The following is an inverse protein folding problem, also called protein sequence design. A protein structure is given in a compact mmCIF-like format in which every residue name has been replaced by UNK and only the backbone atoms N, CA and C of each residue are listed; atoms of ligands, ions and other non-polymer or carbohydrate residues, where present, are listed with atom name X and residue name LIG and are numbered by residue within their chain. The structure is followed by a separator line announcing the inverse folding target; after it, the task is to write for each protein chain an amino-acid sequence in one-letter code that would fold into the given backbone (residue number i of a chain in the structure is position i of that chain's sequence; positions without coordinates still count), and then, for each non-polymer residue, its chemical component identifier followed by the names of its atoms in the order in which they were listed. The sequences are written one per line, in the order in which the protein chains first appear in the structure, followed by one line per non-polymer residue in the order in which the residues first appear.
data_IF_792850964873
#
_entry.id   IF_792850964873
#
_cell.length_a   1.000
_cell.length_b   1.000
_cell.length_c   1.000
_cell.angle_alpha   90.00
_cell.angle_beta   90.00
_cell.angle_gamma   90.00
#
_symmetry.space_group_name_H-M   'P 1'
#
loop_
_entity.id
_entity.type
_entity.pdbx_description
1 polymer ?
#
# COMPACT_ATOMS: atom_id res chain seq x y z
N UNK A 1 38.80 -10.95 -59.44
CA UNK A 1 39.82 -12.54 -59.05
C UNK A 1 38.08 -12.72 -58.01
N UNK A 2 37.81 -14.22 -58.51
CA UNK A 2 38.33 -15.10 -59.50
C UNK A 2 37.73 -15.02 -60.91
N UNK A 3 37.19 -15.39 -62.11
CA UNK A 3 38.03 -16.48 -62.78
C UNK A 3 37.19 -17.44 -63.42
N UNK A 4 37.34 -17.15 -64.94
CA UNK A 4 36.51 -17.95 -65.99
C UNK A 4 37.43 -18.61 -66.27
N UNK A 5 37.33 -20.01 -67.04
CA UNK A 5 35.91 -20.18 -68.46
C UNK A 5 35.49 -21.39 -67.82
N UNK A 6 34.65 -22.30 -68.68
CA UNK A 6 34.20 -22.28 -70.45
C UNK A 6 33.12 -23.33 -70.18
N UNK A 7 32.39 -24.18 -71.31
CA UNK A 7 32.43 -23.71 -72.86
C UNK A 7 31.12 -24.01 -73.57
N UNK A 8 31.30 -23.78 -75.07
CA UNK A 8 30.66 -24.32 -76.01
C UNK A 8 28.99 -24.74 -75.94
N UNK A 9 28.50 -23.97 -77.04
CA UNK A 9 27.63 -24.84 -78.47
C UNK A 9 26.39 -25.30 -77.66
N UNK A 10 24.96 -25.55 -78.18
CA UNK A 10 24.61 -24.67 -79.70
C UNK A 10 23.98 -25.01 -80.44
N UNK A 11 22.66 -24.50 -81.29
CA UNK A 11 22.16 -24.51 -82.26
C UNK A 11 21.33 -25.90 -82.99
N UNK A 12 20.38 -25.27 -83.16
CA UNK A 12 19.44 -25.76 -84.13
C UNK A 12 19.37 -26.72 -85.01
N UNK A 13 18.49 -27.92 -85.58
CA UNK A 13 18.54 -28.76 -86.27
C UNK A 13 17.13 -29.25 -86.72
N UNK A 14 16.32 -28.82 -88.08
CA UNK A 14 15.41 -29.59 -88.43
C UNK A 14 15.26 -30.69 -89.23
N UNK A 15 14.58 -31.64 -89.62
CA UNK A 15 13.95 -32.34 -90.83
C UNK A 15 14.81 -33.84 -91.09
N UNK A 16 14.13 -34.94 -90.87
CA UNK A 16 15.03 -36.04 -91.95
C UNK A 16 13.96 -36.79 -92.30
N UNK A 17 12.62 -36.77 -93.24
CA UNK A 17 12.55 -37.45 -94.03
C UNK A 17 12.90 -38.97 -94.34
N UNK A 18 11.87 -40.19 -94.12
CA UNK A 18 12.11 -41.42 -95.15
C UNK A 18 12.97 -41.66 -95.93
N UNK A 19 12.96 -43.53 -95.93
CA UNK A 19 13.89 -44.16 -97.17
C UNK A 19 13.95 -45.44 -96.37
N UNK A 20 13.88 -46.21 -96.65
CA UNK A 20 13.58 -47.29 -98.01
C UNK A 20 12.87 -48.19 -97.44
N UNK A 21 11.90 -48.76 -98.61
CA UNK A 21 11.62 -49.06 -100.09
C UNK A 21 12.53 -49.97 -100.50
N UNK A 22 11.70 -50.88 -101.07
CA UNK A 22 12.43 -52.21 -102.30
C UNK A 22 13.74 -52.94 -102.18
N UNK A 23 13.39 -53.87 -102.15
CA UNK A 23 13.92 -55.17 -103.44
C UNK A 23 12.84 -56.16 -102.92
N UNK A 24 12.06 -56.79 -103.54
CA UNK A 24 11.81 -57.66 -105.24
C UNK A 24 12.64 -58.45 -105.38
N UNK A 25 11.25 -59.43 -105.39
CA UNK A 25 11.73 -61.09 -106.29
C UNK A 25 13.20 -61.82 -106.54
N UNK A 26 13.20 -63.50 -106.12
CA UNK A 26 12.73 -63.98 -107.38
C UNK A 26 13.00 -65.19 -106.38
N UNK A 27 12.55 -66.81 -106.32
CA UNK A 27 12.67 -67.98 -105.75
C UNK A 27 11.24 -68.47 -105.34
N UNK A 28 10.80 -69.58 -106.24
CA UNK A 28 9.24 -69.97 -106.71
C UNK A 28 9.47 -71.25 -106.11
N UNK A 29 8.66 -71.48 -105.31
CA UNK A 29 8.18 -73.35 -104.94
C UNK A 29 6.82 -73.13 -104.13
N UNK A 30 5.86 -74.53 -104.57
CA UNK A 30 5.00 -74.54 -103.83
C UNK A 30 5.22 -75.86 -102.87
N UNK A 31 4.51 -75.93 -102.21
CA UNK A 31 3.52 -76.97 -101.35
C UNK A 31 2.01 -75.92 -101.00
N UNK A 32 0.77 -76.89 -101.60
CA UNK A 32 -0.10 -77.23 -101.03
C UNK A 32 -0.97 -76.67 -100.27
N UNK A 33 -2.65 -77.16 -100.08
CA UNK A 33 -3.23 -76.08 -99.44
C UNK A 33 -3.84 -76.76 -97.84
N UNK A 34 -2.89 -76.32 -97.10
CA UNK A 34 -3.11 -75.94 -95.29
C UNK A 34 -3.03 -74.80 -94.16
N UNK A 35 -2.07 -73.79 -95.07
CA UNK A 35 -1.55 -73.03 -93.85
C UNK A 35 -2.55 -71.95 -94.06
N UNK A 36 -3.23 -71.54 -94.72
CA UNK A 36 -4.46 -70.67 -94.54
C UNK A 36 -5.28 -70.37 -93.46
N UNK A 37 -5.75 -71.22 -92.83
CA UNK A 37 -6.50 -71.30 -91.79
C UNK A 37 -5.80 -70.82 -90.39
N UNK A 38 -4.38 -70.96 -90.30
CA UNK A 38 -3.57 -70.72 -89.18
C UNK A 38 -3.30 -69.49 -89.46
N UNK A 39 -2.39 -69.19 -90.10
CA UNK A 39 -2.08 -68.14 -90.52
C UNK A 39 -3.08 -66.46 -90.23
N UNK A 40 -4.59 -66.83 -90.39
CA UNK A 40 -5.50 -65.58 -90.27
C UNK A 40 -5.47 -65.67 -88.75
N UNK A 41 -5.49 -67.15 -88.08
CA UNK A 41 -5.93 -67.15 -86.21
C UNK A 41 -5.04 -66.50 -85.56
N UNK A 42 -3.74 -66.84 -85.78
CA UNK A 42 -2.28 -66.18 -85.48
C UNK A 42 -2.36 -64.65 -85.65
N UNK A 43 -3.24 -64.29 -86.88
CA UNK A 43 -3.05 -62.81 -86.58
C UNK A 43 -4.03 -61.88 -85.55
N UNK A 44 -5.20 -62.64 -85.89
CA UNK A 44 -6.21 -62.30 -84.46
C UNK A 44 -5.86 -62.35 -83.16
N UNK A 45 -5.27 -63.39 -83.11
CA UNK A 45 -5.07 -63.66 -81.54
C UNK A 45 -3.51 -62.80 -81.32
N UNK A 46 -2.61 -62.72 -81.97
CA UNK A 46 -1.68 -61.47 -81.74
C UNK A 46 -2.49 -59.87 -81.78
N UNK A 47 -3.09 -59.97 -82.26
CA UNK A 47 -3.79 -58.32 -82.44
C UNK A 47 -4.89 -58.32 -80.77
N UNK A 48 -5.28 -58.93 -80.60
CA UNK A 48 -6.17 -59.30 -78.96
C UNK A 48 -5.03 -59.03 -78.46
N UNK A 49 -4.11 -59.81 -78.85
CA UNK A 49 -2.93 -59.00 -77.31
C UNK A 49 -2.38 -58.53 -77.35
N UNK A 50 -1.67 -57.76 -78.59
CA UNK A 50 -1.71 -56.17 -78.39
C UNK A 50 -2.40 -54.97 -78.08
N UNK A 51 -3.51 -55.85 -78.28
CA UNK A 51 -4.79 -55.05 -76.98
C UNK A 51 -5.28 -55.17 -75.94
N UNK A 52 -4.96 -56.05 -75.57
CA UNK A 52 -4.68 -56.22 -74.26
C UNK A 52 -3.79 -55.70 -73.05
N UNK A 53 -2.81 -55.67 -73.74
CA UNK A 53 -1.21 -54.92 -73.38
C UNK A 53 -1.22 -53.16 -73.32
N UNK A 54 -2.01 -53.30 -74.37
CA UNK A 54 -2.07 -51.57 -74.64
C UNK A 54 -3.49 -51.12 -73.71
N UNK A 55 -4.67 -52.10 -73.19
CA UNK A 55 -5.04 -51.58 -71.99
C UNK A 55 -4.50 -52.15 -70.66
N UNK A 56 -3.61 -52.51 -70.59
CA UNK A 56 -2.48 -52.88 -69.45
C UNK A 56 -2.02 -51.51 -69.20
N UNK A 57 -1.43 -51.11 -70.27
CA UNK A 57 -0.58 -50.16 -70.53
C UNK A 57 -1.32 -48.65 -69.85
N UNK A 58 -2.17 -48.48 -70.12
CA UNK A 58 -3.14 -47.68 -70.00
C UNK A 58 -3.65 -47.82 -68.62
N UNK A 59 -4.32 -48.95 -67.96
CA UNK A 59 -4.47 -49.13 -66.60
C UNK A 59 -3.46 -48.75 -65.74
N UNK A 60 -1.86 -49.06 -65.97
CA UNK A 60 -0.62 -48.57 -65.30
C UNK A 60 -0.22 -47.35 -64.99
N UNK A 61 -0.90 -46.69 -66.63
CA UNK A 61 -0.55 -45.09 -66.72
C UNK A 61 -1.65 -44.45 -66.13
N UNK A 62 -2.18 -44.84 -65.33
CA UNK A 62 -3.54 -43.72 -64.73
C UNK A 62 -3.57 -44.09 -63.23
N UNK A 63 -2.76 -45.53 -62.96
CA UNK A 63 -1.93 -45.89 -61.34
C UNK A 63 -1.19 -44.98 -61.11
N UNK A 64 0.28 -44.94 -61.94
CA UNK A 64 1.09 -43.92 -62.10
C UNK A 64 0.58 -42.01 -61.89
N UNK A 65 -0.56 -42.18 -62.65
CA UNK A 65 -1.37 -40.94 -62.58
C UNK A 65 -1.50 -40.29 -61.26
N UNK A 66 -2.30 -41.11 -60.44
CA UNK A 66 -3.21 -41.23 -59.66
C UNK A 66 -1.57 -41.17 -58.34
N UNK A 67 -0.80 -42.17 -58.05
CA UNK A 67 0.29 -41.74 -57.20
C UNK A 67 0.84 -40.50 -57.07
N UNK A 68 1.31 -40.47 -58.41
CA UNK A 68 2.37 -39.23 -58.36
C UNK A 68 1.30 -37.81 -58.12
N UNK A 69 -0.12 -37.53 -58.17
CA UNK A 69 -0.94 -36.93 -57.49
C UNK A 69 -1.20 -37.15 -55.53
N UNK A 70 -0.98 -38.02 -55.36
CA UNK A 70 -1.10 -38.61 -54.01
C UNK A 70 0.32 -37.93 -53.01
N UNK A 71 1.32 -38.30 -53.90
CA UNK A 71 2.39 -37.30 -53.45
C UNK A 71 2.97 -36.27 -53.64
N UNK A 72 2.03 -35.65 -54.61
CA UNK A 72 2.27 -34.12 -54.89
C UNK A 72 1.90 -33.46 -53.33
N UNK A 73 0.39 -34.62 -52.94
CA UNK A 73 -0.61 -33.95 -51.91
C UNK A 73 -0.40 -34.01 -50.74
N UNK A 74 0.30 -35.15 -50.65
CA UNK A 74 1.46 -35.96 -49.40
C UNK A 74 2.51 -34.74 -49.09
N UNK A 75 3.48 -34.29 -50.06
CA UNK A 75 4.33 -33.07 -50.24
C UNK A 75 3.85 -31.66 -49.60
N UNK A 76 2.59 -31.41 -50.10
CA UNK A 76 2.39 -30.27 -49.87
C UNK A 76 1.20 -30.04 -48.68
N UNK A 77 0.65 -31.08 -47.65
CA UNK A 77 0.15 -31.13 -46.25
C UNK A 77 1.31 -31.28 -45.57
N UNK A 78 2.54 -32.02 -45.69
CA UNK A 78 3.59 -31.44 -44.95
C UNK A 78 4.32 -30.20 -45.12
N UNK A 79 4.58 -29.52 -46.42
CA UNK A 79 5.03 -27.88 -46.91
C UNK A 79 4.29 -27.33 -46.00
N UNK A 80 2.52 -27.65 -45.52
CA UNK A 80 1.60 -27.05 -44.51
C UNK A 80 1.73 -26.87 -43.34
N UNK A 81 2.28 -28.10 -42.60
CA UNK A 81 2.42 -28.96 -41.11
C UNK A 81 3.92 -27.86 -41.01
N UNK A 82 4.89 -28.21 -41.74
CA UNK A 82 6.20 -27.78 -41.48
C UNK A 82 6.18 -25.51 -41.21
N UNK A 83 5.38 -25.32 -41.79
CA UNK A 83 4.77 -23.97 -41.80
C UNK A 83 4.29 -23.53 -40.81
N UNK A 84 3.30 -23.97 -40.21
CA UNK A 84 2.32 -24.38 -38.93
C UNK A 84 3.52 -24.20 -37.93
N UNK A 85 4.26 -25.63 -37.45
CA UNK A 85 5.36 -25.39 -36.88
C UNK A 85 5.96 -24.33 -36.69
N UNK A 86 6.84 -24.01 -37.95
CA UNK A 86 7.85 -22.79 -37.69
C UNK A 86 6.71 -21.78 -37.01
N UNK A 87 5.45 -21.51 -37.18
CA UNK A 87 4.87 -20.19 -36.84
C UNK A 87 4.55 -20.41 -35.58
N UNK A 88 3.94 -21.40 -34.72
CA UNK A 88 4.12 -21.28 -33.70
C UNK A 88 5.19 -21.75 -32.56
N UNK A 89 6.54 -22.51 -32.97
CA UNK A 89 7.12 -21.75 -32.05
C UNK A 89 8.04 -20.49 -32.21
N UNK A 90 7.80 -19.28 -33.20
CA UNK A 90 7.98 -18.10 -33.78
C UNK A 90 6.69 -17.48 -32.34
N UNK A 91 5.41 -18.18 -31.99
CA UNK A 91 4.78 -17.51 -31.29
C UNK A 91 4.87 -17.77 -29.97
N UNK A 92 4.85 -19.29 -29.71
CA UNK A 92 5.98 -19.70 -28.53
C UNK A 92 7.42 -18.76 -28.05
N UNK A 93 7.93 -18.27 -28.69
CA UNK A 93 9.40 -17.54 -28.35
C UNK A 93 8.95 -16.02 -28.26
N UNK A 94 7.72 -15.46 -29.09
CA UNK A 94 7.35 -14.41 -28.60
C UNK A 94 6.22 -13.97 -27.03
N UNK A 95 5.95 -15.07 -26.82
CA UNK A 95 5.52 -14.82 -25.71
C UNK A 95 6.18 -15.18 -24.56
N UNK A 96 7.18 -16.11 -24.81
CA UNK A 96 8.33 -16.11 -23.85
C UNK A 96 8.99 -14.48 -23.67
N UNK A 97 9.61 -14.14 -24.74
CA UNK A 97 10.08 -12.80 -24.84
C UNK A 97 9.25 -11.66 -24.24
N UNK A 98 7.98 -11.86 -24.41
CA UNK A 98 6.69 -10.90 -24.05
C UNK A 98 6.77 -11.17 -22.15
N UNK A 99 6.67 -12.33 -21.68
CA UNK A 99 6.55 -12.69 -20.35
C UNK A 99 7.89 -12.27 -19.82
N UNK A 100 9.22 -12.10 -19.92
CA UNK A 100 10.28 -11.96 -19.42
C UNK A 100 10.53 -10.54 -19.98
N UNK A 101 9.56 -9.37 -20.66
CA UNK A 101 9.92 -8.00 -20.92
C UNK A 101 8.61 -7.45 -20.17
N UNK A 102 7.66 -8.16 -19.27
CA UNK A 102 6.83 -7.73 -18.61
C UNK A 102 7.39 -7.24 -17.04
N UNK A 103 7.53 -5.63 -17.33
CA UNK A 103 7.84 -4.74 -16.37
C UNK A 103 7.76 -5.13 -14.68
N UNK A 104 6.18 -5.84 -14.59
CA UNK A 104 5.78 -6.17 -13.39
C UNK A 104 6.48 -7.03 -12.70
N UNK A 105 7.64 -7.79 -13.43
CA UNK A 105 8.79 -8.82 -12.68
C UNK A 105 9.46 -8.15 -11.69
N UNK A 106 10.26 -6.65 -11.87
CA UNK A 106 10.45 -5.94 -11.08
C UNK A 106 10.23 -5.01 -9.98
N UNK A 107 8.47 -4.50 -10.66
CA UNK A 107 7.63 -4.17 -9.43
C UNK A 107 7.25 -4.54 -8.81
N UNK A 108 7.08 -6.44 -8.80
CA UNK A 108 6.99 -7.32 -7.73
C UNK A 108 7.88 -7.42 -6.84
N UNK A 109 9.52 -7.79 -7.25
CA UNK A 109 10.19 -7.80 -6.56
C UNK A 109 10.51 -6.56 -5.41
N UNK A 110 10.07 -5.74 -6.36
CA UNK A 110 9.97 -4.49 -5.23
C UNK A 110 8.79 -4.12 -3.84
N UNK A 111 7.62 -4.38 -4.28
CA UNK A 111 6.49 -5.00 -3.79
C UNK A 111 6.87 -6.38 -2.76
N UNK A 112 7.23 -7.11 -2.98
CA UNK A 112 7.38 -7.80 -2.26
C UNK A 112 8.76 -7.54 -1.19
N UNK A 113 10.18 -6.96 -1.69
CA UNK A 113 10.74 -6.75 -0.76
C UNK A 113 10.28 -5.23 0.17
N UNK A 114 9.95 -4.69 -0.28
CA UNK A 114 9.05 -3.00 0.71
C UNK A 114 7.69 -4.37 1.59
N UNK A 115 7.02 -5.37 1.38
CA UNK A 115 6.25 -6.19 2.06
C UNK A 115 7.49 -6.89 3.42
N UNK A 116 8.59 -7.25 2.82
CA UNK A 116 9.47 -8.04 3.63
C UNK A 116 9.93 -6.76 5.13
N UNK A 117 10.27 -5.11 4.51
CA UNK A 117 10.62 -4.35 5.54
C UNK A 117 9.65 -3.88 6.27
N UNK A 118 8.32 -3.69 5.81
CA UNK A 118 7.37 -3.91 6.44
C UNK A 118 6.77 -5.22 7.53
N UNK A 119 6.76 -5.95 6.92
CA UNK A 119 6.91 -7.02 8.21
C UNK A 119 7.84 -7.42 9.37
N UNK A 120 9.42 -6.81 8.98
CA UNK A 120 10.07 -6.87 10.07
C UNK A 120 10.19 -5.61 11.05
N UNK A 121 9.51 -4.01 10.30
CA UNK A 121 9.25 -2.89 11.48
C UNK A 121 8.08 -3.58 11.85
N UNK A 122 6.97 -4.30 11.74
CA UNK A 122 6.03 -4.48 12.60
C UNK A 122 6.07 -5.77 13.47
N UNK A 123 7.26 -6.39 13.34
CA UNK A 123 8.07 -7.46 14.28
C UNK A 123 8.62 -6.33 15.05
N UNK A 124 9.14 -4.95 15.00
CA UNK A 124 9.91 -4.86 15.98
C UNK A 124 8.90 -3.18 16.66
N UNK A 125 7.84 -3.04 16.02
CA UNK A 125 7.20 -2.19 16.41
C UNK A 125 5.70 -2.68 16.51
N UNK A 126 5.01 -3.42 17.59
CA UNK A 126 4.08 -4.05 18.24
C UNK A 126 2.99 -3.19 18.53
N UNK A 127 1.79 -3.01 17.64
CA UNK A 127 0.63 -1.65 17.79
C UNK A 127 0.06 -2.35 18.79
N UNK A 128 0.04 -3.59 19.39
CA UNK A 128 -0.19 -4.25 21.12
C UNK A 128 0.07 -3.66 22.06
N UNK A 129 1.77 -3.35 21.68
CA UNK A 129 2.68 -2.96 23.04
C UNK A 129 2.62 -1.61 23.18
N UNK A 130 2.35 -1.20 22.17
CA UNK A 130 1.75 0.46 21.64
C UNK A 130 0.98 0.68 23.03
N UNK A 131 -0.47 0.66 22.58
CA UNK A 131 -2.05 0.52 22.66
C UNK A 131 -1.97 0.06 24.43
N UNK A 132 -1.06 -1.16 24.43
CA UNK A 132 -0.91 -1.61 26.21
C UNK A 132 -0.24 -0.38 27.04
N UNK A 133 0.72 0.19 26.31
CA UNK A 133 1.73 1.09 27.18
C UNK A 133 1.22 2.40 27.56
N UNK A 134 -0.08 3.02 26.31
CA UNK A 134 -0.44 3.75 26.60
C UNK A 134 -1.44 3.58 27.22
N UNK A 135 -2.75 2.27 27.35
CA UNK A 135 -3.63 2.16 28.31
C UNK A 135 -2.93 2.21 29.80
N UNK A 136 -1.66 1.51 30.14
CA UNK A 136 -1.13 1.59 31.39
C UNK A 136 -0.67 3.31 31.92
N UNK A 137 -0.54 4.04 30.88
CA UNK A 137 -0.19 5.08 31.48
C UNK A 137 -1.14 6.14 31.47
N UNK A 138 -2.31 5.84 31.06
CA UNK A 138 -3.76 6.54 30.57
C UNK A 138 -4.34 6.19 32.32
N UNK A 139 -4.34 4.93 32.34
CA UNK A 139 -4.55 4.61 33.94
C UNK A 139 -3.80 5.09 34.91
N UNK A 140 -2.69 5.29 34.94
CA UNK A 140 -2.06 6.15 35.85
C UNK A 140 -2.53 7.39 36.05
N UNK A 141 -2.37 8.08 35.21
CA UNK A 141 -2.48 9.51 35.07
C UNK A 141 -4.26 9.84 35.72
N UNK A 142 -5.20 8.81 35.23
CA UNK A 142 -6.54 9.11 35.75
C UNK A 142 -6.75 8.46 37.22
N UNK A 143 -6.15 7.89 37.46
CA UNK A 143 -5.12 6.91 39.01
C UNK A 143 -5.05 8.16 39.79
N UNK A 144 -4.22 9.12 39.19
CA UNK A 144 -3.53 9.96 39.70
C UNK A 144 -4.40 11.52 40.40
N UNK A 145 -5.02 11.47 38.98
CA UNK A 145 -5.77 13.29 38.68
C UNK A 145 -6.98 12.76 39.71
N UNK A 146 -7.82 11.45 39.48
CA UNK A 146 -8.91 10.73 40.76
C UNK A 146 -8.60 11.41 42.11
N UNK A 147 -7.09 10.95 42.15
CA UNK A 147 -6.48 11.44 43.64
C UNK A 147 -5.94 12.71 44.55
N UNK A 148 -6.41 14.17 43.55
CA UNK A 148 -6.06 15.33 43.80
C UNK A 148 -7.58 15.37 43.42
N UNK A 149 -8.05 15.39 42.59
CA UNK A 149 -9.41 15.99 42.63
C UNK A 149 -9.99 16.52 43.81
N UNK A 150 -10.33 15.37 44.58
CA UNK A 150 -11.19 15.79 46.21
C UNK A 150 -10.19 16.56 47.03
N UNK A 151 -9.70 16.96 47.12
CA UNK A 151 -8.42 18.11 47.28
C UNK A 151 -9.40 19.50 47.13
N UNK A 152 -9.71 19.39 45.68
CA UNK A 152 -9.74 20.72 45.15
C UNK A 152 -11.01 21.48 45.31
N UNK A 153 -11.92 21.90 44.50
CA UNK A 153 -13.16 22.38 44.78
C UNK A 153 -13.91 21.91 43.36
N UNK A 154 -14.13 20.83 43.59
CA UNK A 154 -15.04 19.61 42.41
C UNK A 154 -16.99 19.22 42.88
N UNK A 155 -17.50 19.73 42.22
CA UNK A 155 -19.07 19.01 42.38
C UNK A 155 -18.68 17.34 42.54
N UNK A 156 -18.03 16.77 41.89
CA UNK A 156 -18.09 14.96 42.03
C UNK A 156 -16.53 14.29 41.85
N UNK A 157 -16.70 14.64 43.68
CA UNK A 157 -15.02 14.42 43.90
C UNK A 157 -14.64 13.37 44.02
N UNK A 158 -15.71 11.95 44.23
CA UNK A 158 -15.04 10.96 43.90
C UNK A 158 -15.31 9.67 42.82
N UNK A 159 -15.77 10.87 41.74
CA UNK A 159 -16.14 10.04 40.29
C UNK A 159 -15.15 9.50 39.54
N UNK A 160 -15.13 8.63 38.96
CA UNK A 160 -13.44 8.18 38.24
C UNK A 160 -13.50 9.26 36.86
N UNK A 161 -12.20 9.49 36.81
CA UNK A 161 -12.35 10.68 35.32
C UNK A 161 -11.72 9.94 34.46
N UNK A 162 -11.78 10.04 33.22
CA UNK A 162 -11.25 9.84 31.63
C UNK A 162 -10.54 10.92 31.13
N UNK A 163 -9.34 9.80 30.35
CA UNK A 163 -8.62 11.52 29.95
C UNK A 163 -8.73 10.64 28.28
N UNK A 164 -9.76 11.81 27.58
CA UNK A 164 -10.10 11.49 26.23
C UNK A 164 -8.87 12.06 25.36
N UNK A 165 -7.65 11.24 24.58
CA UNK A 165 -6.91 11.77 24.28
C UNK A 165 -6.78 12.08 22.73
N UNK A 166 -7.92 11.91 21.85
CA UNK A 166 -8.61 12.01 20.70
C UNK A 166 -9.20 13.22 20.80
N UNK A 167 -9.96 13.34 21.87
CA UNK A 167 -10.82 14.64 21.81
C UNK A 167 -10.05 16.32 22.92
N UNK A 168 -8.99 15.42 23.63
CA UNK A 168 -8.43 16.37 23.94
C UNK A 168 -9.01 16.96 25.32
N UNK A 169 -9.98 16.04 25.87
CA UNK A 169 -10.46 16.75 26.91
C UNK A 169 -10.90 15.64 28.14
N UNK A 170 -11.58 15.84 29.50
CA UNK A 170 -11.74 14.89 30.71
C UNK A 170 -13.28 14.80 30.39
N UNK A 171 -13.79 13.17 30.50
CA UNK A 171 -14.84 13.04 31.03
C UNK A 171 -14.52 12.46 32.83
N UNK A 172 -15.94 12.70 33.28
CA UNK A 172 -16.48 12.27 34.34
C UNK A 172 -17.06 11.34 34.33
N UNK A 173 -17.04 9.90 34.74
CA UNK A 173 -18.34 8.57 34.67
C UNK A 173 -18.71 8.52 36.05
N UNK A 174 -20.19 9.55 35.78
CA UNK A 174 -21.13 9.29 36.74
C UNK A 174 -22.35 8.15 36.83
N UNK A 175 -21.71 6.79 36.89
CA UNK A 175 -22.72 5.97 37.39
C UNK A 175 -23.15 4.92 35.60
N UNK A 176 -24.05 5.92 35.29
CA UNK A 176 -25.39 5.74 34.53
C UNK A 176 -24.55 6.31 32.69
N UNK A 177 -24.38 7.50 33.61
CA UNK A 177 -23.63 8.86 32.45
C UNK A 177 -21.83 8.82 32.29
N UNK A 178 -21.55 9.12 31.20
CA UNK A 178 -20.14 9.79 31.07
C UNK A 178 -20.39 11.35 30.65
N UNK A 179 -19.73 12.23 31.60
CA UNK A 179 -20.17 13.85 31.18
C UNK A 179 -19.30 13.93 31.10
N UNK A 180 -18.42 14.80 29.79
CA UNK A 180 -17.74 15.77 29.34
C UNK A 180 -17.51 16.89 30.28
N UNK A 181 -16.19 17.47 30.32
CA UNK A 181 -16.07 18.68 31.53
C UNK A 181 -16.82 19.90 31.09
N UNK A 182 -17.19 20.25 29.58
CA UNK A 182 -18.17 21.33 29.26
C UNK A 182 -19.65 21.10 29.97
N UNK A 183 -19.85 19.99 29.87
CA UNK A 183 -21.26 19.78 30.38
C UNK A 183 -21.80 19.43 32.15
N UNK A 184 -20.75 19.98 32.67
CA UNK A 184 -20.33 19.75 34.46
C UNK A 184 -20.46 20.98 34.62
N UNK A 185 -20.58 22.08 33.50
CA UNK A 185 -21.05 23.42 34.01
C UNK A 185 -20.46 24.56 34.93
N UNK A 186 -19.84 24.66 35.57
CA UNK A 186 -18.60 25.54 35.99
C UNK A 186 -17.50 25.49 35.78
N UNK A 187 -16.92 27.16 36.38
CA UNK A 187 -15.67 27.51 36.12
C UNK A 187 -14.71 26.66 37.12
N UNK A 188 -15.32 26.75 38.15
CA UNK A 188 -14.71 26.00 39.73
C UNK A 188 -14.14 24.42 39.39
N UNK A 189 -15.47 23.88 38.57
CA UNK A 189 -15.16 22.46 38.25
C UNK A 189 -13.95 22.41 37.02
N UNK A 190 -14.20 23.48 36.23
CA UNK A 190 -13.12 23.79 35.03
C UNK A 190 -11.51 23.63 35.33
N UNK A 191 -11.44 24.37 36.56
CA UNK A 191 -10.23 24.93 37.33
C UNK A 191 -9.44 23.82 37.96
N UNK A 192 -10.60 22.88 38.42
CA UNK A 192 -10.20 21.80 39.51
C UNK A 192 -9.83 21.27 38.70
N UNK A 193 -10.36 20.52 37.49
CA UNK A 193 -9.89 19.47 36.83
C UNK A 193 -8.79 19.77 36.11
N UNK A 194 -8.72 20.74 35.22
CA UNK A 194 -7.12 21.18 34.31
C UNK A 194 -6.25 21.08 35.53
N UNK A 195 -6.65 21.94 36.94
CA UNK A 195 -5.38 21.43 37.87
C UNK A 195 -4.70 20.43 38.34
N UNK A 196 -5.81 19.86 38.66
CA UNK A 196 -5.46 18.46 38.78
C UNK A 196 -4.74 17.57 37.80
N UNK A 197 -5.57 17.72 36.75
CA UNK A 197 -4.70 16.46 35.59
C UNK A 197 -3.47 17.32 35.30
N UNK A 198 -2.67 18.65 34.89
CA UNK A 198 -1.98 19.09 34.50
C UNK A 198 -0.84 18.63 35.63
N UNK A 199 -1.27 18.20 36.95
CA UNK A 199 -0.30 17.85 37.86
C UNK A 199 0.03 16.41 37.65
N UNK A 200 -0.88 15.64 37.53
CA UNK A 200 -1.01 14.05 37.27
C UNK A 200 -0.40 13.67 36.31
N UNK A 201 -0.24 14.52 35.10
CA UNK A 201 0.61 14.22 34.21
C UNK A 201 1.86 14.64 34.42
N UNK A 202 2.47 16.07 34.61
CA UNK A 202 3.65 15.73 35.38
C UNK A 202 4.45 15.22 36.49
N UNK A 203 3.63 14.54 37.47
CA UNK A 203 3.71 13.40 38.28
C UNK A 203 4.51 12.16 37.12
N UNK A 204 3.44 11.57 36.17
CA UNK A 204 3.64 10.97 36.02
C UNK A 204 4.81 10.87 34.42
N UNK A 205 5.16 12.08 34.10
CA UNK A 205 6.34 12.40 33.70
C UNK A 205 7.49 12.08 34.26
N UNK A 206 7.49 12.74 35.57
CA UNK A 206 8.54 12.98 36.59
C UNK A 206 9.24 11.25 37.04
N UNK A 207 7.92 10.05 37.02
CA UNK A 207 8.18 9.19 37.17
C UNK A 207 9.10 8.55 35.96
N UNK A 208 9.22 8.55 34.84
CA UNK A 208 9.62 8.25 33.43
C UNK A 208 11.02 8.50 33.15
N UNK A 209 11.62 7.23 32.70
CA UNK A 209 13.30 7.84 32.64
C UNK A 209 13.07 8.45 31.56
N UNK A 210 14.02 9.66 30.56
CA UNK A 210 14.49 10.48 29.79
C UNK A 210 13.16 11.04 29.20
N UNK A 211 12.12 11.38 30.07
CA UNK A 211 11.05 12.12 29.21
C UNK A 211 11.45 13.84 28.55
N UNK A 212 11.00 14.11 27.60
CA UNK A 212 11.29 15.07 26.93
C UNK A 212 10.34 16.29 27.57
N UNK A 213 9.50 16.26 28.51
CA UNK A 213 8.50 16.99 28.88
C UNK A 213 9.35 17.99 30.62
N UNK A 214 9.05 19.27 29.98
CA UNK A 214 9.82 19.81 30.94
C UNK A 214 9.26 19.77 32.60
N UNK A 215 10.12 19.75 33.66
CA UNK A 215 8.98 19.75 34.95
C UNK A 215 8.91 21.00 35.09
N UNK A 216 8.10 21.60 34.25
CA UNK A 216 7.40 23.63 34.81
C UNK A 216 6.09 23.57 34.12
N UNK A 217 5.15 23.78 35.17
CA UNK A 217 3.79 24.51 34.85
C UNK A 217 3.74 26.03 35.11
N UNK A 218 2.97 26.74 34.35
CA UNK A 218 2.54 28.35 34.39
C UNK A 218 1.08 28.19 34.62
N UNK A 219 0.90 28.73 35.38
CA UNK A 219 -1.25 29.26 35.55
C UNK A 219 -1.14 30.56 35.81
N UNK A 220 -1.84 31.23 34.68
CA UNK A 220 -2.28 32.46 34.63
C UNK A 220 -3.81 32.97 35.15
N UNK A 221 -3.99 33.46 35.87
CA UNK A 221 -5.30 33.94 36.88
C UNK A 221 -5.79 33.16 36.94
N UNK A 222 -5.29 31.57 38.04
CA UNK A 222 -6.33 31.10 38.24
C UNK A 222 -7.44 31.01 39.38
N UNK A 223 -7.26 31.96 40.02
CA UNK A 223 -8.36 32.82 40.96
C UNK A 223 -9.45 33.46 40.32
N UNK A 224 -9.50 33.86 38.90
CA UNK A 224 -10.32 35.07 37.91
C UNK A 224 -11.67 33.99 38.30
N UNK A 225 -11.03 32.72 38.20
CA UNK A 225 -12.99 32.00 38.24
C UNK A 225 -14.07 32.02 39.65
N UNK A 226 -13.17 32.71 40.74
CA UNK A 226 -13.94 32.56 41.73
C UNK A 226 -13.96 34.42 42.27
N UNK A 227 -13.16 35.08 41.46
CA UNK A 227 -12.90 36.49 41.19
C UNK A 227 -13.10 37.31 40.01
N UNK A 228 -14.33 37.14 39.97
CA UNK A 228 -14.57 37.55 38.12
C UNK A 228 -14.22 38.78 38.41
N UNK A 229 -14.09 39.33 37.55
CA UNK A 229 -13.75 40.96 37.21
C UNK A 229 -15.01 41.93 36.92
N UNK A 230 -15.64 43.07 37.65
CA UNK A 230 -16.12 43.80 37.32
C UNK A 230 -16.58 44.08 35.99
N UNK A 231 -17.95 44.09 35.17
CA UNK A 231 -18.12 44.61 34.36
C UNK A 231 -18.05 46.10 34.51
N UNK A 232 -17.18 46.99 33.30
CA UNK A 232 -16.99 48.50 33.75
C UNK A 232 -18.76 49.03 33.95
N UNK A 233 -19.49 49.47 34.63
CA UNK A 233 -20.45 50.35 35.01
C UNK A 233 -20.60 50.34 36.40
N UNK A 234 -20.59 49.66 37.54
CA UNK A 234 -21.23 49.33 38.50
C UNK A 234 -20.10 49.61 39.89
N UNK A 235 -20.31 51.00 39.38
CA UNK A 235 -19.48 51.87 41.06
C UNK A 235 -20.12 52.41 42.26
N UNK A 236 -21.54 51.63 42.55
CA UNK A 236 -21.55 51.38 43.48
C UNK A 236 -22.03 50.20 44.45
N UNK A 237 -21.21 49.11 44.13
CA UNK A 237 -21.35 47.98 44.96
C UNK A 237 -19.70 47.90 46.05
N UNK A 238 -20.28 47.66 47.06
CA UNK A 238 -19.69 47.70 48.37
C UNK A 238 -17.99 47.06 47.87
N UNK A 239 -17.22 47.84 48.71
CA UNK A 239 -15.46 46.99 48.72
C UNK A 239 -16.22 45.48 49.59
N UNK A 240 -15.14 44.66 48.86
CA UNK A 240 -15.70 42.65 48.27
C UNK A 240 -15.76 42.62 49.69
N UNK A 241 -17.00 42.12 50.17
CA UNK A 241 -16.47 41.42 51.19
C UNK A 241 -16.64 40.13 50.61
N UNK A 242 -15.52 39.28 50.83
CA UNK A 242 -14.97 37.96 49.85
C UNK A 242 -15.75 37.08 51.06
N UNK A 243 -16.36 36.08 49.67
CA UNK A 243 -16.82 34.88 50.94
C UNK A 243 -15.82 34.05 51.15
N UNK A 244 -15.55 33.81 52.34
CA UNK A 244 -14.62 32.37 53.47
C UNK A 244 -14.76 31.16 52.06
N UNK A 245 -15.54 31.11 51.25
CA UNK A 245 -15.86 29.90 50.62
C UNK A 245 -14.87 30.07 49.01
N UNK A 246 -15.09 30.91 48.72
CA UNK A 246 -14.05 31.37 47.14
C UNK A 246 -13.04 31.26 47.71
N UNK A 247 -12.13 32.04 48.94
CA UNK A 247 -11.09 32.60 49.42
C UNK A 247 -10.40 30.92 49.51
N UNK A 248 -11.60 29.90 50.26
CA UNK A 248 -10.48 28.43 50.90
C UNK A 248 -10.50 27.97 49.75
N UNK A 249 -11.76 27.94 48.32
CA UNK A 249 -11.13 27.34 46.85
C UNK A 249 -9.90 28.05 46.11
N UNK A 250 -9.56 28.68 45.89
CA UNK A 250 -8.23 29.05 45.57
C UNK A 250 -7.14 29.09 46.80
N UNK A 251 -7.17 28.82 47.99
CA UNK A 251 -6.36 28.28 48.88
C UNK A 251 -6.18 27.15 49.11
N UNK A 252 -6.95 26.23 48.59
CA UNK A 252 -6.81 24.44 48.47
C UNK A 252 -6.30 24.29 47.41
N UNK A 253 -6.15 25.17 45.87
CA UNK A 253 -5.42 25.30 44.64
C UNK A 253 -4.22 25.78 45.52
N UNK A 254 -3.78 26.60 45.37
CA UNK A 254 -1.94 27.17 45.88
C UNK A 254 -1.38 26.04 47.27
N UNK A 255 -2.45 25.46 47.92
CA UNK A 255 -2.14 24.31 48.76
C UNK A 255 -1.76 23.23 47.92
N UNK A 256 -2.64 22.97 47.23
CA UNK A 256 -2.15 21.71 46.07
C UNK A 256 -1.05 21.38 45.61
N UNK A 257 -0.64 22.82 44.85
CA UNK A 257 0.57 23.07 43.97
C UNK A 257 1.78 23.05 44.71
N UNK A 258 2.37 24.09 45.97
CA UNK A 258 2.96 23.53 46.89
C UNK A 258 3.51 22.68 47.18
N UNK A 259 2.61 21.30 47.33
CA UNK A 259 2.46 20.09 47.69
C UNK A 259 3.01 19.33 46.80
N UNK A 260 2.53 19.61 45.44
CA UNK A 260 3.72 18.88 44.46
C UNK A 260 4.51 19.39 44.31
N UNK A 261 4.76 20.54 44.22
CA UNK A 261 6.42 20.90 44.24
C UNK A 261 7.31 20.06 45.31
N UNK A 262 6.77 20.61 46.14
CA UNK A 262 7.58 19.53 47.33
C UNK A 262 7.88 18.51 47.02
N UNK A 263 6.97 17.35 47.17
CA UNK A 263 6.44 16.11 46.19
C UNK A 263 7.36 15.61 45.36
N UNK A 264 7.90 17.00 44.17
CA UNK A 264 8.25 16.38 42.73
C UNK A 264 9.90 16.42 43.72
N UNK A 265 10.84 17.19 44.64
CA UNK A 265 12.06 17.11 45.19
C UNK A 265 12.69 18.03 44.05
N UNK A 266 12.55 19.13 44.14
CA UNK A 266 13.00 19.73 43.07
C UNK A 266 13.12 19.54 41.59
N UNK A 267 12.41 18.83 41.40
CA UNK A 267 12.07 18.11 39.73
C UNK A 267 10.78 18.94 39.04
N UNK A 268 9.78 19.50 40.10
CA UNK A 268 8.87 20.59 39.52
C UNK A 268 9.18 21.96 39.70
N UNK A 269 8.56 22.70 39.09
CA UNK A 269 8.79 23.98 38.97
C UNK A 269 7.31 24.45 38.21
N UNK A 270 5.86 25.18 39.57
CA UNK A 270 5.44 25.79 39.07
C UNK A 270 5.44 27.27 39.16
N UNK A 271 4.66 28.07 38.20
CA UNK A 271 4.86 29.46 38.14
C UNK A 271 3.37 29.82 38.23
N UNK A 272 2.73 30.78 39.36
CA UNK A 272 1.39 31.41 39.06
C UNK A 272 1.26 33.01 38.51
N UNK A 273 0.52 33.57 38.32
CA UNK A 273 0.37 34.89 37.55
C UNK A 273 -0.71 35.15 38.06
N UNK A 274 -1.30 35.88 39.23
CA UNK A 274 -2.69 35.96 39.84
C UNK A 274 -2.29 37.48 40.55
N UNK A 275 -3.67 37.70 40.94
CA UNK A 275 -4.24 38.88 41.75
C UNK A 275 -4.49 39.21 43.38
N UNK A 276 -4.41 37.44 43.80
CA UNK A 276 -4.94 37.21 44.75
C UNK A 276 -3.65 37.53 45.94
N UNK A 277 -4.16 38.60 46.78
CA UNK A 277 -3.62 38.86 48.51
C UNK A 277 -2.78 37.64 48.96
N UNK A 278 -1.88 38.04 49.92
CA UNK A 278 -1.12 36.97 50.38
C UNK A 278 -2.23 36.35 51.46
N UNK A 279 -3.21 37.01 51.81
CA UNK A 279 -3.81 36.18 53.06
C UNK A 279 -4.84 35.00 52.07
N UNK A 280 -5.02 34.73 50.97
CA UNK A 280 -5.48 33.53 50.25
C UNK A 280 -4.00 32.27 50.04
N UNK A 281 -2.92 32.69 50.26
CA UNK A 281 -1.52 32.11 49.27
C UNK A 281 -0.31 32.09 50.15
N UNK A 282 -0.92 32.64 51.73
CA UNK A 282 0.60 32.89 52.31
C UNK A 282 0.49 31.81 53.22
N UNK A 283 1.83 31.68 53.94
CA UNK A 283 1.70 30.40 55.30
C UNK A 283 1.53 28.48 54.30
N UNK A 284 1.74 28.83 53.22
CA UNK A 284 2.01 27.64 52.52
C UNK A 284 3.12 26.84 51.73
N UNK A 285 3.39 25.69 52.64
CA UNK A 285 4.28 25.66 52.25
C UNK A 285 5.09 24.93 50.92
N UNK A 286 6.36 24.93 49.91
CA UNK A 286 6.35 25.01 48.87
C UNK A 286 5.93 26.06 47.86
N UNK A 287 5.54 26.98 48.61
CA UNK A 287 4.70 28.68 47.99
C UNK A 287 6.05 29.57 48.46
N UNK A 288 5.63 30.51 47.30
CA UNK A 288 6.76 32.08 47.80
C UNK A 288 6.63 32.86 46.71
N UNK A 289 6.59 33.86 47.43
CA UNK A 289 5.86 35.36 46.19
C UNK A 289 7.62 35.93 46.28
N UNK A 290 7.57 35.42 44.31
CA UNK A 290 8.66 35.99 43.26
C UNK A 290 8.44 37.50 42.96
N UNK A 291 7.99 38.39 43.14
CA UNK A 291 7.40 39.47 42.42
C UNK A 291 6.35 40.32 42.65
N UNK A 292 5.94 41.64 43.03
CA UNK A 292 4.92 42.05 43.13
C UNK A 292 4.49 43.34 42.49
N UNK A 293 3.65 43.18 41.22
CA UNK A 293 3.43 44.10 40.11
C UNK A 293 2.45 44.69 40.55
N UNK A 294 2.69 46.30 41.41
CA UNK A 294 1.56 47.05 41.46
C UNK A 294 1.89 48.40 40.22
N UNK A 295 2.64 49.28 40.74
CA UNK A 295 3.07 50.68 39.56
C UNK A 295 3.99 50.11 38.65
N UNK A 296 4.59 48.61 38.26
CA UNK A 296 5.44 47.91 37.43
C UNK A 296 4.96 46.61 36.71
N UNK A 297 4.87 46.41 35.49
CA UNK A 297 4.22 45.16 34.80
C UNK A 297 5.53 44.50 34.16
N UNK A 298 5.06 43.00 33.98
CA UNK A 298 5.92 42.41 33.40
C UNK A 298 6.16 42.37 32.10
N UNK A 299 5.63 43.50 31.73
CA UNK A 299 6.47 43.93 30.30
C UNK A 299 6.84 45.30 30.23
N UNK A 300 8.16 45.64 30.32
CA UNK A 300 8.50 47.07 30.55
C UNK A 300 7.62 48.37 29.80
N UNK A 301 7.24 49.45 30.30
CA UNK A 301 6.68 50.77 29.45
C UNK A 301 7.46 51.86 28.37
N UNK A 302 8.77 51.56 28.67
CA UNK A 302 10.35 51.17 27.99
C UNK A 302 9.82 50.95 26.75
N UNK A 303 9.60 49.47 26.38
CA UNK A 303 9.31 48.64 25.54
C UNK A 303 7.95 49.28 24.11
N UNK A 304 7.17 50.02 24.79
CA UNK A 304 6.16 50.40 23.93
C UNK A 304 6.65 51.99 23.21
N UNK A 305 8.05 52.34 23.56
CA UNK A 305 8.56 53.57 22.63
C UNK A 305 9.90 53.30 22.04
N UNK A 306 10.02 52.03 21.41
CA UNK A 306 11.06 51.45 20.61
C UNK A 306 10.35 51.43 19.15
#
# INVERSE_FOLDING_TARGET
MPGLPDACRGVEGADRYSLLNRSIIRGGARPTPDDGVECSKRRTSNGNRTETLLVRLNEIRREMGLLERNSQQAKQAIDRFDRMERFLGRLEQALELYDRTDQSAGLRQEIDALKAQIAELQRRVSENEIGRKLRNALDSIEATTGRLIPRLDAEWPDAPVRLMIADLTVKVIRGTRDDYLWEIGSGANWLAYHVALTLALQSFFLELPHHPVPGLLIYDQPSQVYFPRRTAGDENADPMTWRDEDVVAVRKVFSLLGEQVATANGRLQVIVLDHADEDVWGDLDGVVLAELWRDHALVPHEWLNR
#
